data_IF_324600364932
#
_entry.id   IF_324600364932
#
_cell.length_a   1.000
_cell.length_b   1.000
_cell.length_c   1.000
_cell.angle_alpha   90.00
_cell.angle_beta   90.00
_cell.angle_gamma   90.00
#
_symmetry.space_group_name_H-M   'P 1'
#
loop_
_entity.id
_entity.type
_entity.pdbx_description
1 polymer ?
#
# COMPACT_ATOMS: atom_id res chain seq x y z
N UNK A 1 9.36 7.73 -6.97
CA UNK A 1 9.42 6.63 -6.23
C UNK A 1 8.31 6.74 -5.11
N UNK A 2 7.28 6.01 -4.78
CA UNK A 2 6.52 5.96 -4.20
C UNK A 2 7.11 5.96 -2.75
N UNK A 3 6.81 7.24 -1.59
CA UNK A 3 7.10 6.46 0.34
C UNK A 3 6.29 5.96 0.88
N UNK A 4 6.08 5.73 2.02
CA UNK A 4 5.59 5.35 2.91
C UNK A 4 4.25 6.64 3.41
N UNK A 5 4.99 8.00 3.46
CA UNK A 5 4.35 8.98 3.23
C UNK A 5 3.49 9.57 3.33
N UNK A 6 3.62 9.25 1.84
CA UNK A 6 2.45 9.58 -0.01
C UNK A 6 1.76 8.99 -0.01
N UNK A 7 1.66 7.37 1.07
CA UNK A 7 0.40 6.64 0.85
C UNK A 7 -0.43 6.72 2.50
N UNK A 8 0.35 7.17 3.27
CA UNK A 8 -0.26 8.10 4.98
C UNK A 8 -0.70 8.90 4.35
N UNK A 9 -0.72 9.85 3.50
CA UNK A 9 -0.81 11.29 3.32
C UNK A 9 -2.65 11.19 2.19
N UNK A 10 -2.38 9.88 1.37
CA UNK A 10 -3.25 9.59 0.89
C UNK A 10 -4.74 8.95 1.07
N UNK A 11 -4.03 8.13 2.34
CA UNK A 11 -5.14 7.11 3.14
C UNK A 11 -6.14 8.77 4.04
N UNK A 12 -5.02 9.14 4.58
CA UNK A 12 -5.56 10.38 5.45
C UNK A 12 -6.32 11.49 4.64
N UNK A 13 -6.10 11.52 3.69
CA UNK A 13 -6.82 12.70 2.85
C UNK A 13 -8.36 12.15 2.11
N UNK A 14 -8.43 10.64 1.89
CA UNK A 14 -9.45 10.22 1.86
C UNK A 14 -10.35 10.02 2.97
N UNK A 15 -9.95 9.38 4.36
CA UNK A 15 -10.83 9.78 5.28
C UNK A 15 -11.39 10.86 5.86
N UNK A 16 -10.25 11.97 5.70
CA UNK A 16 -11.00 13.39 6.03
C UNK A 16 -12.13 14.04 5.08
N UNK A 17 -12.03 13.39 3.93
CA UNK A 17 -13.21 14.05 3.02
C UNK A 17 -14.36 13.16 3.22
N UNK A 18 -14.15 11.61 3.36
CA UNK A 18 -15.02 11.05 4.06
C UNK A 18 -16.09 11.41 5.06
N UNK A 19 -15.09 11.13 5.81
CA UNK A 19 -15.81 10.95 7.60
C UNK A 19 -15.44 12.97 7.64
N UNK A 20 -14.81 13.78 7.23
CA UNK A 20 -14.84 15.02 8.11
C UNK A 20 -14.65 14.75 9.87
N UNK A 21 -13.91 13.68 10.18
CA UNK A 21 -13.55 13.85 11.46
C UNK A 21 -11.86 13.77 11.72
N UNK A 22 -11.35 14.20 12.77
CA UNK A 22 -9.84 14.35 12.96
C UNK A 22 -9.15 13.28 12.95
N UNK A 23 -8.01 13.27 12.14
CA UNK A 23 -6.78 12.04 12.12
C UNK A 23 -5.76 12.57 13.16
N UNK A 24 -5.95 11.64 14.16
CA UNK A 24 -5.13 11.52 15.25
C UNK A 24 -3.54 11.33 14.84
N UNK A 25 -2.80 11.49 15.07
CA UNK A 25 -1.58 11.37 13.90
C UNK A 25 -0.28 11.60 15.39
N UNK A 26 -0.61 11.91 16.25
CA UNK A 26 -0.10 11.84 18.01
C UNK A 26 -0.34 10.51 18.28
N UNK A 27 0.89 9.97 19.39
CA UNK A 27 1.07 8.75 19.52
C UNK A 27 -0.56 8.49 20.78
N UNK A 28 -1.00 7.32 20.13
CA UNK A 28 -1.93 6.95 20.94
C UNK A 28 -2.12 7.32 22.32
N UNK A 29 -0.86 7.28 23.38
CA UNK A 29 -0.42 7.54 24.82
C UNK A 29 -1.11 8.61 24.96
N UNK A 30 -0.87 10.18 24.43
CA UNK A 30 -1.31 11.20 24.84
C UNK A 30 -2.73 11.93 25.31
N UNK A 31 -3.64 10.91 24.67
CA UNK A 31 -4.74 11.49 24.57
C UNK A 31 -5.40 11.71 23.33
N UNK A 32 -6.12 11.09 23.69
CA UNK A 32 -6.95 11.69 21.72
C UNK A 32 -8.27 12.12 21.90
N UNK A 33 -8.64 13.22 21.38
CA UNK A 33 -10.48 13.52 20.83
C UNK A 33 -11.48 12.59 20.18
N UNK A 34 -12.41 12.59 20.58
CA UNK A 34 -13.36 11.35 20.14
C UNK A 34 -14.18 12.29 19.57
N UNK A 35 -14.97 12.05 18.13
CA UNK A 35 -14.30 10.42 17.48
C UNK A 35 -13.01 11.03 16.93
N UNK A 36 -11.92 9.82 16.62
CA UNK A 36 -11.13 10.51 15.90
C UNK A 36 -10.52 8.73 14.83
N UNK A 37 -10.01 8.79 14.24
CA UNK A 37 -8.85 7.73 13.46
C UNK A 37 -7.49 7.87 13.78
N UNK A 38 -6.76 6.72 13.69
CA UNK A 38 -5.37 6.35 13.87
C UNK A 38 -5.38 5.65 12.40
N UNK A 39 -4.10 5.94 12.30
CA UNK A 39 -3.49 5.05 10.76
C UNK A 39 -2.11 5.06 11.09
N UNK A 40 -2.11 3.53 11.25
CA UNK A 40 -0.48 3.01 11.27
C UNK A 40 -0.28 2.01 10.08
N UNK A 41 1.17 1.66 10.32
CA UNK A 41 1.55 0.80 8.71
C UNK A 41 2.34 -0.68 9.69
N UNK A 42 2.17 -1.54 9.52
CA UNK A 42 2.26 -2.75 9.85
C UNK A 42 3.20 -3.53 8.82
N UNK A 43 4.10 -4.44 8.97
CA UNK A 43 4.30 -5.48 8.18
C UNK A 43 5.14 -4.93 6.80
N UNK A 44 5.48 -3.68 7.01
CA UNK A 44 6.51 -3.10 5.66
C UNK A 44 7.98 -3.98 5.45
N UNK A 45 7.46 -4.32 4.30
CA UNK A 45 8.40 -5.57 3.74
C UNK A 45 9.30 -4.78 2.17
N UNK A 46 10.02 -5.32 1.98
CA UNK A 46 10.73 -4.65 0.83
C UNK A 46 11.94 -5.81 0.55
N UNK A 47 11.19 -6.01 -0.42
CA UNK A 47 12.40 -7.36 -1.25
C UNK A 47 12.27 -7.18 -2.98
N UNK A 48 13.50 -7.12 -3.62
CA UNK A 48 13.40 -6.58 -4.83
C UNK A 48 15.23 -7.06 -5.47
N UNK A 49 15.47 -6.90 -6.79
CA UNK A 49 16.44 -7.20 -7.88
C UNK A 49 17.04 -5.83 -8.16
N UNK A 50 17.85 -6.04 -8.74
CA UNK A 50 18.51 -5.02 -9.74
C UNK A 50 17.88 -3.98 -10.17
N UNK A 51 16.61 -4.60 -11.41
CA UNK A 51 16.01 -3.53 -11.71
C UNK A 51 14.75 -3.16 -11.40
N UNK A 52 14.01 -4.59 -9.96
CA UNK A 52 12.82 -4.40 -9.45
C UNK A 52 12.76 -4.15 -8.01
N UNK A 53 12.08 -3.13 -7.18
CA UNK A 53 11.35 -3.42 -5.74
C UNK A 53 10.34 -4.01 -5.88
N UNK A 54 10.27 -4.91 -4.80
CA UNK A 54 8.72 -5.14 -4.86
C UNK A 54 8.39 -4.11 -3.09
N UNK A 55 7.41 -4.01 -2.71
CA UNK A 55 7.01 -3.41 -1.42
C UNK A 55 5.80 -4.04 -1.05
N UNK A 56 5.44 -4.86 -0.07
CA UNK A 56 4.44 -4.68 0.46
C UNK A 56 4.13 -4.09 2.14
N UNK A 57 2.91 -3.79 2.19
CA UNK A 57 2.80 -3.02 3.41
C UNK A 57 0.92 -3.45 4.23
N UNK A 58 1.24 -3.67 5.36
CA UNK A 58 -0.48 -3.57 6.08
C UNK A 58 -1.13 -2.45 6.54
N UNK A 59 -1.99 -1.93 5.99
CA UNK A 59 -2.32 -0.72 6.46
C UNK A 59 -3.21 -1.08 7.57
N UNK A 60 -3.20 -0.41 8.88
CA UNK A 60 -4.14 -0.55 9.81
C UNK A 60 -5.14 0.75 10.14
N UNK A 61 -5.77 0.82 10.26
CA UNK A 61 -6.93 2.06 10.44
C UNK A 61 -7.96 1.72 11.97
N UNK A 62 -7.67 2.70 12.86
CA UNK A 62 -8.45 2.15 13.95
C UNK A 62 -9.30 3.55 14.11
N UNK A 63 -10.74 2.95 14.55
CA UNK A 63 -11.87 4.34 14.53
C UNK A 63 -12.45 4.38 15.99
N UNK A 64 -12.26 5.28 16.84
CA UNK A 64 -12.48 5.71 18.11
C UNK A 64 -13.91 6.26 17.62
N UNK A 65 -15.19 5.51 18.45
CA UNK A 65 -16.48 5.94 18.23
C UNK A 65 -16.44 7.42 19.17
N UNK A 66 -17.45 8.21 19.05
CA UNK A 66 -18.02 9.36 19.73
C UNK A 66 -18.50 8.83 21.08
N UNK A 67 -18.96 8.05 20.84
CA UNK A 67 -19.90 7.58 22.78
C UNK A 67 -19.28 6.05 22.62
N UNK A 68 -19.31 5.97 24.09
CA UNK A 68 -19.13 4.66 24.74
C UNK A 68 -20.35 3.80 25.10
N UNK A 69 -21.38 4.25 24.77
CA UNK A 69 -22.48 3.82 25.07
C UNK A 69 -23.33 3.47 24.53
N UNK A 70 -23.15 3.98 22.75
CA UNK A 70 -24.23 3.98 21.88
C UNK A 70 -23.61 3.63 20.65
N UNK A 71 -22.13 3.03 20.57
CA UNK A 71 -21.04 3.23 19.42
C UNK A 71 -21.69 1.91 18.46
N UNK A 72 -22.75 0.81 18.94
CA UNK A 72 -22.83 -0.56 17.98
C UNK A 72 -23.62 -0.19 16.76
N UNK A 73 -24.05 1.01 16.37
CA UNK A 73 -24.70 1.76 14.82
C UNK A 73 -23.47 2.32 14.27
N UNK A 74 -23.35 3.32 14.83
CA UNK A 74 -21.86 4.08 14.41
C UNK A 74 -20.53 3.28 14.19
N UNK A 75 -20.44 2.21 14.61
CA UNK A 75 -19.30 1.57 14.33
C UNK A 75 -19.64 0.76 13.00
N UNK A 76 -20.93 0.53 12.90
CA UNK A 76 -20.96 -0.68 11.99
C UNK A 76 -21.44 0.19 10.52
N UNK A 77 -21.72 1.52 10.70
CA UNK A 77 -22.14 2.32 9.47
C UNK A 77 -20.28 3.23 9.16
N UNK A 78 -19.69 3.29 9.70
CA UNK A 78 -18.32 3.59 9.47
C UNK A 78 -17.41 2.35 9.25
N UNK A 79 -17.63 1.27 9.54
CA UNK A 79 -17.10 0.21 9.00
C UNK A 79 -17.44 -0.33 7.24
N UNK A 80 -18.98 0.04 7.40
CA UNK A 80 -19.53 -0.40 5.62
C UNK A 80 -19.01 0.77 5.09
N UNK A 81 -18.88 2.30 5.55
CA UNK A 81 -17.96 3.03 4.75
C UNK A 81 -16.42 2.90 4.34
N UNK A 82 -15.93 2.48 5.76
CA UNK A 82 -14.48 1.63 5.45
C UNK A 82 -14.21 0.83 4.40
N UNK A 83 -15.25 -0.32 4.34
CA UNK A 83 -14.95 -1.46 3.36
C UNK A 83 -15.61 -0.51 1.87
N UNK A 84 -16.70 0.57 1.68
CA UNK A 84 -16.59 0.50 0.35
C UNK A 84 -15.71 1.48 -0.28
N UNK A 85 -15.13 2.31 0.86
CA UNK A 85 -13.87 3.35 0.76
C UNK A 85 -12.49 2.40 0.33
N UNK A 86 -12.26 1.49 0.69
CA UNK A 86 -11.10 0.98 0.50
C UNK A 86 -11.49 -0.70 -0.20
N UNK A 87 -12.49 -0.87 -0.67
CA UNK A 87 -13.08 -1.81 -1.73
C UNK A 87 -11.83 -2.45 -2.73
N UNK A 88 -11.39 -1.89 -3.29
CA UNK A 88 -10.96 -2.25 -4.61
C UNK A 88 -9.15 -1.98 -5.06
N UNK A 89 -9.52 -0.32 -4.93
CA UNK A 89 -8.40 0.68 -5.55
C UNK A 89 -7.76 2.06 -4.04
N UNK A 90 -7.11 1.65 -4.11
CA UNK A 90 -6.17 2.71 -3.51
C UNK A 90 -5.37 3.72 -4.18
N UNK A 91 -5.90 5.02 -4.47
CA UNK A 91 -5.36 5.90 -5.29
C UNK A 91 -4.02 6.73 -4.68
N UNK A 92 -3.03 6.81 -5.30
CA UNK A 92 -1.80 7.56 -4.40
C UNK A 92 -1.27 8.03 -5.25
N UNK A 93 -1.08 9.32 -5.62
CA UNK A 93 -0.41 10.10 -6.26
C UNK A 93 -1.07 9.95 -7.73
N UNK A 94 -0.36 10.10 -8.96
CA UNK A 94 -0.53 9.04 -9.90
C UNK A 94 -0.79 7.88 -10.44
N UNK A 95 -1.29 7.26 -9.21
CA UNK A 95 -1.35 5.23 -9.15
C UNK A 95 -2.29 5.06 -8.58
N UNK A 96 -3.05 4.02 -9.00
CA UNK A 96 -3.56 3.11 -8.41
C UNK A 96 -2.99 1.92 -7.81
N UNK A 97 -3.14 1.39 -6.76
CA UNK A 97 -2.89 -0.11 -5.95
C UNK A 97 -3.67 -0.50 -6.10
N UNK A 98 -3.96 -1.79 -5.94
CA UNK A 98 -4.88 -2.92 -5.93
C UNK A 98 -4.73 -3.39 -4.36
N UNK A 99 -5.52 -3.61 -3.53
CA UNK A 99 -6.36 -3.49 -2.32
C UNK A 99 -6.63 -4.91 -1.97
N UNK A 100 -5.65 -6.04 -1.22
CA UNK A 100 -5.73 -7.25 -0.93
C UNK A 100 -5.79 -7.48 0.51
N UNK A 101 -7.06 -8.02 0.62
CA UNK A 101 -7.01 -8.77 1.79
C UNK A 101 -7.50 -8.09 3.02
N UNK A 102 -8.95 -7.18 2.78
CA UNK A 102 -9.46 -5.94 3.79
C UNK A 102 -10.42 -7.13 4.70
N UNK A 103 -9.64 -6.43 6.02
CA UNK A 103 -10.73 -7.35 7.35
C UNK A 103 -10.65 -6.35 8.29
N UNK A 104 -12.07 -6.59 9.05
CA UNK A 104 -12.55 -5.43 9.63
C UNK A 104 -13.03 -6.04 11.17
N UNK A 105 -12.92 -5.49 12.33
CA UNK A 105 -12.96 -6.59 13.51
C UNK A 105 -12.83 -5.31 14.58
N UNK A 106 -14.25 -5.30 15.73
CA UNK A 106 -14.38 -4.89 15.91
C UNK A 106 -13.73 -4.96 17.92
N UNK A 107 -12.75 -4.56 18.48
CA UNK A 107 -12.34 -4.75 19.80
C UNK A 107 -12.70 -4.31 20.61
N UNK A 108 -13.02 -4.17 21.68
CA UNK A 108 -13.54 -3.46 23.11
C UNK A 108 -13.99 -1.89 22.75
N UNK A 109 -15.11 -2.40 22.18
CA UNK A 109 -15.27 -0.77 20.98
C UNK A 109 -14.63 -0.01 20.46
N UNK A 110 -13.57 -0.74 19.67
CA UNK A 110 -12.81 -0.06 19.06
C UNK A 110 -12.61 -0.42 17.40
N UNK A 111 -13.59 0.04 16.40
CA UNK A 111 -12.76 -0.67 15.13
C UNK A 111 -11.73 -0.74 14.49
N UNK A 112 -11.27 -1.90 14.47
CA UNK A 112 -9.93 -1.98 13.76
C UNK A 112 -10.30 -2.50 12.49
N UNK A 113 -9.85 -1.69 11.30
CA UNK A 113 -9.41 -2.24 9.84
C UNK A 113 -8.24 -1.88 9.53
N UNK A 114 -8.49 -3.39 8.26
CA UNK A 114 -6.77 -3.73 8.27
C UNK A 114 -7.02 -4.16 6.42
N UNK A 115 -5.76 -3.47 5.89
CA UNK A 115 -5.43 -4.07 4.86
C UNK A 115 -4.33 -4.04 3.97
N UNK A 116 -3.89 -5.18 3.22
CA UNK A 116 -2.67 -5.24 2.44
C UNK A 116 -2.37 -4.51 1.18
N UNK A 117 -1.53 -3.89 1.09
CA UNK A 117 -0.82 -2.99 -0.15
C UNK A 117 0.34 -3.84 -0.93
N UNK A 118 0.18 -4.21 -2.22
CA UNK A 118 1.53 -4.70 -2.52
C UNK A 118 1.81 -4.19 -3.81
N UNK A 119 2.85 -4.00 -4.16
CA UNK A 119 3.92 -2.86 -5.48
C UNK A 119 4.78 -3.35 -6.23
N UNK A 120 5.06 -2.84 -7.15
CA UNK A 120 6.24 -3.31 -7.97
C UNK A 120 6.88 -2.05 -7.87
N UNK A 121 8.40 -1.51 -7.87
CA UNK A 121 8.83 -0.10 -8.76
C UNK A 121 9.91 -0.71 -9.22
N UNK A 122 9.97 0.01 -10.39
CA UNK A 122 11.35 -0.45 -11.30
C UNK A 122 12.22 0.59 -11.01
N UNK A 123 13.76 0.33 -10.87
CA UNK A 123 14.65 1.12 -11.04
C UNK A 123 15.56 0.82 -12.22
N UNK A 124 15.79 2.33 -12.45
CA UNK A 124 16.80 2.54 -13.59
C UNK A 124 18.16 1.71 -13.39
N UNK A 125 18.28 0.70 -13.69
CA UNK A 125 19.95 0.40 -14.02
C UNK A 125 20.84 0.80 -15.30
N UNK A 126 21.44 2.19 -15.06
CA UNK A 126 22.58 2.14 -15.61
C UNK A 126 23.27 1.29 -16.00
N UNK A 127 23.65 0.66 -17.23
CA UNK A 127 24.75 -0.04 -17.67
C UNK A 127 25.77 0.40 -17.35
N UNK A 128 26.83 0.32 -16.40
CA UNK A 128 28.37 0.80 -16.74
C UNK A 128 28.82 0.46 -17.97
N UNK A 129 28.79 0.83 -18.90
CA UNK A 129 29.15 0.19 -20.10
C UNK A 129 30.82 0.54 -20.03
N UNK A 130 31.12 1.36 -19.20
CA UNK A 130 32.95 1.28 -18.89
C UNK A 130 33.24 0.05 -17.88
N UNK A 131 33.70 -0.71 -19.00
CA UNK A 131 35.63 -1.37 -18.53
C UNK A 131 35.15 -2.70 -18.29
N UNK A 132 34.51 -3.80 -19.20
CA UNK A 132 34.46 -5.19 -18.81
C UNK A 132 34.42 -5.43 -19.96
N UNK A 133 35.53 -5.82 -20.59
CA UNK A 133 35.53 -6.41 -22.41
C UNK A 133 35.33 -8.02 -22.12
N UNK A 134 34.40 -8.21 -22.03
CA UNK A 134 33.38 -9.27 -22.26
C UNK A 134 33.61 -9.83 -24.16
N UNK A 135 34.53 -10.53 -24.56
CA UNK A 135 34.67 -11.55 -25.77
C UNK A 135 33.60 -11.48 -25.71
N UNK A 136 32.68 -10.53 -27.11
CA UNK A 136 31.59 -11.18 -27.82
C UNK A 136 32.04 -11.96 -28.58
N UNK A 137 31.77 -13.22 -28.27
CA UNK A 137 32.17 -14.15 -29.91
C UNK A 137 30.94 -14.05 -30.54
N UNK A 138 31.11 -13.70 -31.63
CA UNK A 138 30.34 -13.20 -32.89
C UNK A 138 29.69 -14.84 -33.04
N UNK A 139 28.29 -14.77 -32.76
CA UNK A 139 27.34 -15.26 -33.21
C UNK A 139 27.68 -16.28 -34.46
N UNK A 140 27.76 -17.71 -34.35
CA UNK A 140 28.44 -18.95 -35.60
C UNK A 140 27.16 -18.74 -36.41
N UNK A 141 27.63 -18.24 -37.48
CA UNK A 141 26.69 -17.91 -38.85
C UNK A 141 26.51 -19.35 -39.34
N UNK A 142 24.60 -20.14 -38.96
CA UNK A 142 24.15 -20.90 -39.26
C UNK A 142 24.54 -21.42 -41.40
N UNK A 143 25.81 -22.36 -41.49
CA UNK A 143 25.24 -23.04 -43.07
C UNK A 143 24.54 -23.80 -43.33
N UNK A 144 23.02 -23.41 -43.51
CA UNK A 144 22.38 -24.35 -44.12
C UNK A 144 23.16 -24.88 -45.81
N UNK A 145 23.49 -26.22 -45.07
CA UNK A 145 23.37 -26.96 -46.90
C UNK A 145 21.59 -27.29 -47.40
N UNK A 146 21.63 -26.78 -48.68
CA UNK A 146 20.56 -26.89 -49.67
C UNK A 146 21.20 -28.34 -49.99
N UNK A 147 20.18 -29.23 -49.54
CA UNK A 147 19.74 -30.60 -49.94
C UNK A 147 19.41 -30.73 -51.56
N UNK A 148 20.04 -31.30 -52.28
CA UNK A 148 20.29 -31.36 -53.73
C UNK A 148 18.90 -32.66 -53.88
N UNK A 149 17.88 -31.98 -54.88
CA UNK A 149 16.82 -32.40 -55.17
C UNK A 149 17.06 -33.69 -55.92
#
# INVERSE_FOLDING_TARGET
MITYKDIKKAINSLLTKEFAIDINSNDVKEGFARPSFFVQFENSNRSGNESQVYKSLTVQIYYFPSDRHNYSIEVMEVQEQLENLFDLKLKVLDRFFNIDNTSATTTDGVLSFSFDIAFYEGREFEYNTTGVDYPVEPMEELDFEKAKE
#
